data_IF_967208335723
#
_entry.id   IF_967208335723
#
_cell.length_a   1.000
_cell.length_b   1.000
_cell.length_c   1.000
_cell.angle_alpha   90.00
_cell.angle_beta   90.00
_cell.angle_gamma   90.00
#
_symmetry.space_group_name_H-M   'P 1'
#
loop_
_entity.id
_entity.type
_entity.pdbx_description
1 polymer ?
#
# COMPACT_ATOMS: atom_id res chain seq x y z
N UNK A 1 16.96 8.32 -6.61
CA UNK A 1 16.80 7.02 -6.13
C UNK A 1 16.76 6.18 -5.09
N UNK A 2 18.42 6.50 -4.15
CA UNK A 2 18.80 6.00 -3.03
C UNK A 2 17.67 6.77 -1.92
N UNK A 3 17.86 7.73 -1.77
CA UNK A 3 16.58 8.05 -1.19
C UNK A 3 15.24 7.32 -1.15
N UNK A 4 14.38 7.20 -2.10
CA UNK A 4 12.99 6.78 -2.40
C UNK A 4 12.89 5.41 -1.64
N UNK A 5 14.04 4.46 -2.02
CA UNK A 5 14.01 3.44 -1.34
C UNK A 5 14.56 3.09 -0.11
N UNK A 6 15.25 3.89 0.27
CA UNK A 6 15.47 4.10 1.72
C UNK A 6 14.25 4.47 2.58
N UNK A 7 13.63 4.94 2.45
CA UNK A 7 12.62 5.80 3.05
C UNK A 7 11.21 4.66 3.17
N UNK A 8 10.98 4.46 1.43
CA UNK A 8 10.12 3.29 1.20
C UNK A 8 10.40 1.38 1.37
N UNK A 9 11.45 1.53 1.48
CA UNK A 9 11.77 -0.17 1.40
C UNK A 9 12.55 -0.50 2.51
N UNK A 10 13.77 0.21 2.88
CA UNK A 10 14.70 0.11 4.27
C UNK A 10 14.04 0.24 5.06
N UNK A 11 13.50 1.36 5.58
CA UNK A 11 12.71 1.38 6.75
C UNK A 11 11.66 0.75 6.86
N UNK A 12 10.42 0.74 5.99
CA UNK A 12 9.77 -0.83 5.98
C UNK A 12 9.61 -1.93 6.50
N UNK A 13 11.11 -2.49 6.16
CA UNK A 13 11.82 -3.81 6.01
C UNK A 13 12.26 -3.42 7.52
N UNK A 14 12.70 -2.80 7.87
CA UNK A 14 13.53 -2.61 9.32
C UNK A 14 12.32 -2.30 10.21
N UNK A 15 11.37 -1.61 10.37
CA UNK A 15 10.31 -1.58 11.10
C UNK A 15 9.73 -3.15 11.11
N UNK A 16 9.46 -3.63 10.35
CA UNK A 16 8.88 -4.74 9.96
C UNK A 16 9.30 -5.95 11.09
N UNK A 17 11.04 -6.06 10.62
CA UNK A 17 11.93 -6.65 11.56
C UNK A 17 11.53 -6.55 12.90
N UNK A 18 11.69 -5.38 13.86
CA UNK A 18 11.89 -5.03 15.21
C UNK A 18 10.26 -5.26 15.45
N UNK A 19 9.35 -5.24 14.90
CA UNK A 19 8.15 -5.47 15.24
C UNK A 19 7.76 -7.07 15.66
N UNK A 20 8.56 -7.78 14.51
CA UNK A 20 8.49 -8.92 14.36
C UNK A 20 8.88 -9.53 15.91
N UNK A 21 10.23 -9.34 15.98
CA UNK A 21 11.24 -9.77 17.22
C UNK A 21 10.02 -9.59 18.77
N UNK A 22 9.09 -8.50 18.73
CA UNK A 22 8.24 -8.26 19.48
C UNK A 22 6.99 -8.95 19.81
N UNK A 23 6.46 -9.13 18.56
CA UNK A 23 5.32 -10.29 18.55
C UNK A 23 5.49 -11.96 18.78
N UNK A 24 6.94 -11.99 18.02
CA UNK A 24 7.58 -13.64 18.68
C UNK A 24 7.29 -13.82 20.25
N UNK A 25 8.32 -12.74 20.81
CA UNK A 25 8.42 -12.64 22.07
C UNK A 25 7.10 -12.21 22.72
N UNK A 26 5.95 -11.95 22.31
CA UNK A 26 4.52 -12.02 23.06
C UNK A 26 4.35 -13.17 23.21
N UNK A 27 3.98 -13.99 21.92
CA UNK A 27 3.56 -14.92 21.78
C UNK A 27 2.03 -15.31 21.04
N UNK A 28 1.62 -14.02 20.65
CA UNK A 28 0.04 -14.03 20.80
C UNK A 28 -0.11 -13.79 19.14
N UNK A 29 1.09 -13.93 18.52
CA UNK A 29 1.17 -13.64 17.47
C UNK A 29 1.07 -11.89 16.73
N UNK A 30 0.24 -11.96 15.56
CA UNK A 30 0.30 -10.38 15.15
C UNK A 30 -0.10 -10.14 14.12
N UNK A 31 -0.13 -8.93 13.41
CA UNK A 31 -1.05 -8.22 12.10
C UNK A 31 0.21 -7.06 11.86
N UNK A 32 0.73 -7.31 10.72
CA UNK A 32 1.79 -6.23 9.76
C UNK A 32 1.19 -6.16 8.76
N UNK A 33 0.61 -5.08 8.41
CA UNK A 33 0.22 -4.37 7.28
C UNK A 33 1.50 -3.19 6.94
N UNK A 34 2.14 -3.33 5.65
CA UNK A 34 2.54 -2.42 4.75
C UNK A 34 1.53 -1.45 3.74
N UNK A 35 2.26 -0.47 3.58
CA UNK A 35 1.81 0.44 2.41
C UNK A 35 2.66 0.23 1.41
N UNK A 36 1.78 -0.12 0.61
CA UNK A 36 2.29 -0.52 -1.07
C UNK A 36 1.66 0.56 -2.00
N UNK A 37 1.25 0.47 -3.04
CA UNK A 37 0.53 1.05 -4.21
C UNK A 37 0.29 0.51 -5.33
N UNK A 38 -0.79 0.86 -6.07
CA UNK A 38 -1.13 1.06 -7.00
C UNK A 38 0.15 0.38 -8.31
N UNK A 39 1.16 1.46 -8.17
CA UNK A 39 2.59 1.48 -8.74
C UNK A 39 3.58 0.33 -8.17
N UNK A 40 3.29 -0.73 -6.93
CA UNK A 40 3.82 -1.53 -7.19
C UNK A 40 3.71 -2.48 -8.68
N UNK A 41 2.87 -2.59 -8.80
CA UNK A 41 2.33 -3.32 -9.78
C UNK A 41 2.36 -2.77 -11.56
N UNK A 42 1.62 -1.66 -11.32
CA UNK A 42 1.87 -0.88 -12.82
C UNK A 42 3.16 0.21 -12.60
N UNK A 43 3.82 0.08 -13.87
CA UNK A 43 4.43 2.14 -14.31
C UNK A 43 3.73 2.97 -14.53
N UNK A 44 4.25 4.21 -14.67
CA UNK A 44 4.16 5.73 -14.58
C UNK A 44 5.45 6.26 -15.69
N UNK A 45 4.61 7.25 -16.43
CA UNK A 45 5.16 7.44 -17.66
C UNK A 45 6.11 8.96 -17.34
N UNK A 46 5.97 9.44 -15.79
CA UNK A 46 5.95 10.92 -15.62
C UNK A 46 7.28 10.36 -14.69
N UNK A 47 8.06 9.95 -14.88
CA UNK A 47 9.49 9.73 -13.93
C UNK A 47 9.42 9.03 -12.96
N UNK A 48 8.63 8.03 -12.35
CA UNK A 48 8.44 7.18 -11.25
C UNK A 48 8.93 5.99 -11.10
N UNK A 49 9.94 5.88 -11.63
CA UNK A 49 11.08 4.77 -11.75
C UNK A 49 11.51 4.28 -10.23
N UNK A 50 12.30 5.15 -9.64
CA UNK A 50 12.26 4.79 -7.98
C UNK A 50 10.86 4.31 -7.08
N UNK A 51 9.90 5.12 -7.52
CA UNK A 51 8.95 4.87 -6.45
C UNK A 51 8.40 3.89 -7.05
N UNK A 52 7.65 3.52 -8.18
CA UNK A 52 7.69 2.05 -9.00
C UNK A 52 8.06 0.77 -8.12
N UNK A 53 9.80 1.23 -8.51
CA UNK A 53 10.78 0.05 -8.09
C UNK A 53 10.38 -0.30 -6.54
N UNK A 54 10.44 0.93 -5.47
CA UNK A 54 10.12 1.07 -4.08
C UNK A 54 9.18 0.01 -3.70
N UNK A 55 8.04 0.75 -4.18
CA UNK A 55 6.74 -0.25 -4.17
C UNK A 55 6.47 -1.79 -4.42
N UNK A 56 7.07 -2.12 -5.68
CA UNK A 56 7.06 -3.10 -6.12
C UNK A 56 8.13 -4.13 -4.91
N UNK A 57 9.14 -3.87 -3.73
CA UNK A 57 10.02 -4.36 -3.31
C UNK A 57 8.76 -4.24 -2.21
N UNK A 58 8.35 -3.22 -1.90
CA UNK A 58 7.48 -3.52 -0.54
C UNK A 58 6.34 -4.54 -0.79
N UNK A 59 5.72 -4.98 -1.80
CA UNK A 59 5.13 -6.13 -2.51
C UNK A 59 5.65 -7.38 -2.41
N UNK A 60 7.45 -7.34 -2.85
CA UNK A 60 8.02 -8.34 -2.56
C UNK A 60 8.56 -8.54 -1.36
N UNK A 61 8.64 -7.31 -0.37
CA UNK A 61 8.83 -7.91 1.55
C UNK A 61 7.54 -8.86 2.06
N UNK A 62 6.17 -7.70 1.45
CA UNK A 62 5.28 -8.60 1.87
C UNK A 62 5.06 -9.90 1.76
N UNK A 63 5.44 -10.50 0.47
CA UNK A 63 5.19 -11.46 0.37
C UNK A 63 6.00 -12.68 0.99
N UNK A 64 7.29 -12.32 1.01
CA UNK A 64 8.49 -12.87 2.07
C UNK A 64 7.76 -13.05 3.14
N UNK A 65 8.06 -11.68 3.95
CA UNK A 65 7.74 -12.24 5.37
C UNK A 65 6.38 -12.84 5.48
N UNK A 66 5.50 -12.78 4.72
CA UNK A 66 4.24 -13.79 4.89
C UNK A 66 4.49 -15.55 5.07
N UNK A 67 5.19 -15.73 3.91
CA UNK A 67 5.96 -16.80 3.75
C UNK A 67 6.94 -17.64 5.07
N UNK A 68 7.93 -16.94 5.41
CA UNK A 68 9.08 -16.75 6.33
C UNK A 68 8.07 -16.59 7.85
N UNK A 69 6.70 -16.08 8.10
CA UNK A 69 5.98 -15.94 9.67
C UNK A 69 4.95 -16.83 9.36
N UNK A 70 4.59 -17.63 8.37
CA UNK A 70 2.96 -18.10 8.76
C UNK A 70 2.74 -19.18 9.32
N UNK A 71 3.82 -19.87 10.30
CA UNK A 71 3.53 -20.71 11.02
C UNK A 71 3.87 -19.97 12.89
N UNK A 72 4.04 -18.65 12.59
CA UNK A 72 4.84 -17.87 14.23
C UNK A 72 3.13 -17.43 14.64
N UNK A 73 2.00 -17.52 13.47
CA UNK A 73 0.62 -16.63 14.04
C UNK A 73 0.99 -15.19 13.66
N UNK A 74 2.05 -14.54 12.97
CA UNK A 74 2.24 -13.76 12.53
C UNK A 74 1.57 -13.39 10.80
N UNK A 75 0.60 -12.44 10.15
CA UNK A 75 0.55 -12.51 9.44
C UNK A 75 1.36 -11.34 8.50
N UNK A 76 1.66 -10.85 7.54
CA UNK A 76 2.32 -9.74 6.78
C UNK A 76 1.41 -9.74 5.32
N UNK A 77 0.39 -8.71 4.91
CA UNK A 77 -0.16 -8.29 3.83
C UNK A 77 0.62 -7.00 4.09
N UNK A 78 -0.43 -6.33 2.66
CA UNK A 78 -0.08 -4.80 2.45
C UNK A 78 -1.64 -4.27 1.80
N UNK A 79 -2.02 -3.21 2.08
CA UNK A 79 -2.75 -2.55 1.45
C UNK A 79 -2.36 -1.19 0.25
N UNK A 80 -3.01 -1.70 -0.90
CA UNK A 80 -2.22 -0.71 -2.15
C UNK A 80 -3.12 0.31 -2.71
N UNK A 81 -2.94 1.24 -2.22
CA UNK A 81 -4.04 2.58 -2.87
C UNK A 81 -3.14 3.03 -4.21
N UNK A 82 -4.08 3.81 -4.84
CA UNK A 82 -4.14 4.34 -6.04
C UNK A 82 -4.27 5.82 -5.02
N UNK A 83 -4.73 6.93 -6.09
CA UNK A 83 -4.88 8.56 -5.52
C UNK A 83 -6.11 8.54 -4.82
N UNK A 84 -5.62 8.89 -3.70
CA UNK A 84 -6.03 9.45 -2.29
C UNK A 84 -6.41 10.77 -2.16
N UNK A 85 -7.30 11.60 -1.16
CA UNK A 85 -7.15 12.91 -0.56
C UNK A 85 -6.28 12.45 0.51
N UNK A 86 -4.81 13.62 0.42
CA UNK A 86 -3.82 13.87 1.45
C UNK A 86 -3.51 14.76 1.37
N UNK A 87 -2.32 15.65 2.32
CA UNK A 87 -1.45 16.53 2.02
C UNK A 87 -0.89 16.80 0.96
N UNK A 88 -0.01 15.17 0.71
CA UNK A 88 0.59 15.15 -0.55
C UNK A 88 -0.16 15.56 -1.93
N UNK A 89 -1.35 15.01 -2.04
CA UNK A 89 -1.93 15.09 -3.39
C UNK A 89 -3.20 16.11 -3.27
N UNK A 90 -3.38 17.39 -1.83
CA UNK A 90 -4.24 18.10 -1.94
C UNK A 90 -4.29 19.19 -3.01
N UNK A 91 -3.33 19.24 -3.87
CA UNK A 91 -3.24 19.92 -4.79
C UNK A 91 -4.41 19.09 -6.21
N UNK A 92 -4.28 18.31 -6.20
CA UNK A 92 -5.28 17.42 -7.04
C UNK A 92 -6.74 18.09 -6.81
N UNK A 93 -7.23 18.15 -5.67
CA UNK A 93 -8.61 18.63 -5.62
C UNK A 93 -9.08 20.10 -5.18
N UNK A 94 -8.03 20.86 -5.22
CA UNK A 94 -7.99 22.09 -5.67
C UNK A 94 -9.21 22.54 -7.04
N UNK A 95 -10.15 23.61 -6.55
CA UNK A 95 -10.85 24.21 -8.29
C UNK A 95 -10.01 25.36 -8.88
N UNK A 96 -9.09 24.68 -9.39
CA UNK A 96 -8.09 25.49 -10.63
C UNK A 96 -7.93 24.24 -12.22
N UNK A 97 -8.02 25.05 -13.18
CA UNK A 97 -8.24 24.20 -14.44
C UNK A 97 -7.27 23.32 -14.27
N UNK A 98 -5.98 23.68 -14.22
CA UNK A 98 -4.78 22.20 -13.81
C UNK A 98 -5.16 21.29 -13.03
N UNK A 99 -5.70 21.76 -11.71
CA UNK A 99 -5.82 20.20 -11.32
C UNK A 99 -6.99 19.61 -11.63
N UNK A 100 -8.05 20.20 -12.34
CA UNK A 100 -8.92 19.50 -12.86
C UNK A 100 -9.47 18.48 -13.84
N UNK A 101 -8.10 19.50 -14.53
CA UNK A 101 -7.61 18.70 -15.81
C UNK A 101 -6.51 17.23 -15.81
N UNK A 102 -5.97 17.24 -14.47
CA UNK A 102 -5.04 16.03 -14.06
C UNK A 102 -5.49 15.42 -13.42
N UNK A 103 -6.79 15.62 -12.57
CA UNK A 103 -7.97 14.64 -11.61
C UNK A 103 -8.65 14.06 -12.51
N UNK A 104 -9.18 14.62 -13.76
CA UNK A 104 -10.13 13.83 -14.61
C UNK A 104 -9.27 13.06 -15.64
N UNK A 105 -8.18 13.62 -15.82
CA UNK A 105 -7.61 12.03 -16.64
C UNK A 105 -7.17 11.48 -15.87
N UNK A 106 -6.86 11.43 -14.81
CA UNK A 106 -6.61 10.25 -13.54
C UNK A 106 -7.89 9.43 -13.49
N UNK A 107 -9.83 10.22 -13.23
CA UNK A 107 -10.18 9.46 -13.12
C UNK A 107 -10.66 8.71 -14.18
N UNK A 108 -10.21 8.80 -15.51
CA UNK A 108 -11.20 8.08 -16.54
C UNK A 108 -10.11 6.53 -16.76
N UNK A 109 -9.19 6.31 -16.37
CA UNK A 109 -9.27 5.57 -15.51
C UNK A 109 -8.97 4.41 -14.53
N UNK A 110 -10.25 4.99 -13.34
CA UNK A 110 -10.66 4.48 -12.42
C UNK A 110 -12.20 4.18 -12.73
N UNK A 111 -12.43 2.87 -12.60
CA UNK A 111 -13.85 2.28 -12.85
C UNK A 111 -14.90 2.73 -11.81
N UNK A 112 -14.38 2.83 -10.57
CA UNK A 112 -15.65 3.54 -9.60
C UNK A 112 -15.93 5.13 -10.15
N UNK A 113 -14.58 6.18 -11.16
CA UNK A 113 -15.45 7.47 -11.52
C UNK A 113 -15.27 8.56 -10.50
N UNK A 114 -14.24 8.01 -9.22
CA UNK A 114 -13.78 9.06 -8.22
C UNK A 114 -12.50 8.61 -7.88
N UNK A 115 -11.72 9.62 -7.15
CA UNK A 115 -10.49 9.51 -6.49
C UNK A 115 -10.87 8.77 -5.06
N UNK A 116 -9.65 8.21 -4.40
CA UNK A 116 -10.14 7.83 -3.09
C UNK A 116 -10.32 8.49 -1.77
N UNK A 117 -11.33 8.96 -0.87
CA UNK A 117 -10.82 9.02 0.51
C UNK A 117 -10.24 8.58 1.41
N UNK A 118 -9.67 9.29 2.29
CA UNK A 118 -9.27 8.15 3.10
C UNK A 118 -10.02 7.48 4.31
N UNK A 119 -11.59 7.82 4.26
CA UNK A 119 -12.59 6.68 5.17
C UNK A 119 -12.36 5.10 4.09
N UNK A 120 -12.20 5.46 2.39
CA UNK A 120 -12.34 3.94 1.82
C UNK A 120 -10.86 3.36 2.11
N UNK A 121 -10.00 3.51 2.87
CA UNK A 121 -9.15 2.44 3.75
C UNK A 121 -9.05 2.05 4.69
N UNK A 122 -10.40 2.64 5.34
CA UNK A 122 -10.73 2.06 7.39
C UNK A 122 -10.70 0.70 7.01
N UNK A 123 -12.20 0.24 5.96
CA UNK A 123 -12.46 -1.21 5.94
C UNK A 123 -11.34 -1.48 6.21
N UNK A 124 -10.26 -1.72 4.63
CA UNK A 124 -9.41 -2.48 4.62
C UNK A 124 -8.66 -2.48 5.50
N UNK A 125 -7.91 -1.87 6.21
CA UNK A 125 -7.24 -1.81 7.35
C UNK A 125 -7.54 -2.48 8.37
N UNK A 126 -8.84 -2.32 8.92
CA UNK A 126 -9.50 -2.99 9.88
C UNK A 126 -9.67 -3.99 9.87
N UNK A 127 -9.92 -4.80 8.73
CA UNK A 127 -9.95 -6.30 8.28
C UNK A 127 -8.76 -7.16 8.21
N UNK A 128 -7.68 -6.25 7.98
CA UNK A 128 -6.23 -6.94 7.65
C UNK A 128 -5.37 -6.70 9.13
N UNK A 129 -5.87 -5.68 9.69
CA UNK A 129 -5.26 -5.59 11.50
C UNK A 129 -6.53 -6.64 12.05
N UNK A 130 -7.64 -7.26 12.24
CA UNK A 130 -8.49 -8.03 12.88
C UNK A 130 -8.18 -9.85 12.50
N UNK A 131 -8.73 -10.62 13.27
CA UNK A 131 -9.27 -11.62 13.32
C UNK A 131 -9.87 -12.12 11.89
N UNK A 132 -10.49 -11.76 11.16
CA UNK A 132 -11.10 -12.08 10.39
C UNK A 132 -10.05 -11.56 8.67
N UNK A 133 -8.78 -11.78 9.27
CA UNK A 133 -7.79 -11.97 8.23
C UNK A 133 -6.71 -13.09 8.48
N UNK A 134 -6.93 -13.63 9.59
CA UNK A 134 -6.28 -14.77 10.26
C UNK A 134 -5.85 -15.88 9.61
N UNK A 135 -6.64 -15.87 8.10
CA UNK A 135 -6.30 -16.62 6.72
C UNK A 135 -5.44 -15.63 6.04
N UNK A 136 -5.07 -14.69 6.04
CA UNK A 136 -4.28 -13.82 4.67
C UNK A 136 -3.24 -13.63 5.32
N UNK A 137 -2.43 -14.08 4.28
CA UNK A 137 -0.73 -13.72 4.38
C UNK A 137 0.02 -13.57 3.58
N UNK A 138 0.88 -12.44 3.27
CA UNK A 138 1.75 -12.12 1.93
C UNK A 138 0.55 -11.87 1.11
N UNK A 139 -0.58 -11.14 1.30
CA UNK A 139 -1.18 -10.67 0.23
C UNK A 139 -1.17 -8.90 0.10
N UNK A 140 -1.84 -8.89 -1.36
CA UNK A 140 -1.43 -7.28 -1.74
C UNK A 140 -3.07 -6.69 -2.01
N UNK A 141 -3.71 -5.88 -0.96
CA UNK A 141 -5.54 -5.18 -1.25
C UNK A 141 -4.93 -4.56 -1.58
N UNK A 142 -5.25 -4.38 -3.16
CA UNK A 142 -5.63 -3.11 -3.94
C UNK A 142 -6.71 -1.87 -3.29
N UNK A 143 -6.59 -1.41 -2.90
CA UNK A 143 -7.76 -0.12 -2.67
C UNK A 143 -7.85 0.86 -3.55
N UNK A 144 -8.10 0.53 -4.98
CA UNK A 144 -7.91 1.80 -5.96
C UNK A 144 -9.00 1.63 -6.43
N UNK A 145 -10.21 1.76 -6.72
CA UNK A 145 -11.86 1.96 -7.61
C UNK A 145 -11.88 1.06 -8.70
N UNK A 146 -10.78 -0.31 -8.81
CA UNK A 146 -10.60 -0.49 -10.19
C UNK A 146 -9.74 -0.35 -11.04
N UNK A 147 -8.66 0.32 -10.56
CA UNK A 147 -7.73 1.24 -11.33
C UNK A 147 -6.63 -0.16 -11.86
N UNK A 148 -6.43 -0.80 -11.56
CA UNK A 148 -5.36 -2.29 -11.75
C UNK A 148 -6.23 -3.31 -12.04
N UNK A 149 -7.34 -3.02 -12.54
CA UNK A 149 -8.21 -4.85 -12.43
C UNK A 149 -8.55 -4.54 -14.35
N UNK A 150 -7.90 -3.36 -15.15
CA UNK A 150 -8.47 -3.62 -16.26
C UNK A 150 -6.99 -2.30 -17.10
#
# INVERSE_FOLDING_TARGET
FSTVMDVNVTQSWLMAREVTKQMKNQGDGGKIVLVSSARGLLGHPAGYTAYCASKSAVDGITKALGCELGDTGITVNAIAPTVFRSPLTAWMFEDNPEAQKVRSGFITRVPKGRLGEPEDLAGPLLFLSSRASDVYTGHILYADGGYTAG
#
